data_IF_106872646814
#
_entry.id   IF_106872646814
#
_cell.length_a   1.000
_cell.length_b   1.000
_cell.length_c   1.000
_cell.angle_alpha   90.00
_cell.angle_beta   90.00
_cell.angle_gamma   90.00
#
_symmetry.space_group_name_H-M   'P 1'
#
loop_
_entity.id
_entity.type
_entity.pdbx_description
1 polymer ?
#
# COMPACT_ATOMS: atom_id res chain seq x y z
N UNK A 1 -24.32 9.36 9.25
CA UNK A 1 -23.50 10.06 9.60
C UNK A 1 -21.96 9.14 10.36
N UNK A 2 -20.66 9.15 9.61
CA UNK A 2 -19.91 8.40 10.35
C UNK A 2 -19.14 9.22 11.99
N UNK A 3 -19.07 8.46 12.26
CA UNK A 3 -18.27 8.85 13.79
C UNK A 3 -17.05 9.40 13.56
N UNK A 4 -16.53 10.05 14.52
CA UNK A 4 -15.23 10.62 14.83
C UNK A 4 -14.11 9.43 15.27
N UNK A 5 -15.07 8.50 15.68
CA UNK A 5 -13.83 7.49 16.16
C UNK A 5 -13.35 6.36 14.96
N UNK A 6 -14.78 6.32 13.78
CA UNK A 6 -14.53 5.85 12.40
C UNK A 6 -13.65 6.26 11.62
N UNK A 7 -13.74 7.58 11.64
CA UNK A 7 -13.15 8.80 10.83
C UNK A 7 -11.46 8.42 11.26
N UNK A 8 -10.91 8.45 12.22
CA UNK A 8 -9.80 8.26 13.31
C UNK A 8 -9.03 6.92 12.66
N UNK A 9 -9.82 6.36 12.53
CA UNK A 9 -9.73 4.73 12.06
C UNK A 9 -9.26 4.46 11.13
N UNK A 10 -9.94 5.07 10.05
CA UNK A 10 -9.93 5.22 8.23
C UNK A 10 -8.56 6.04 8.35
N UNK A 11 -8.42 6.93 9.02
CA UNK A 11 -6.70 7.73 8.68
C UNK A 11 -5.74 6.38 9.58
N UNK A 12 -5.66 6.28 10.65
CA UNK A 12 -5.19 5.65 11.31
C UNK A 12 -4.57 4.09 10.25
N UNK A 13 -5.51 3.24 9.60
CA UNK A 13 -5.51 2.16 8.80
C UNK A 13 -4.88 2.68 7.44
N UNK A 14 -5.48 3.60 7.08
CA UNK A 14 -4.73 3.81 5.80
C UNK A 14 -3.49 4.84 5.96
N UNK A 15 -2.99 5.66 6.70
CA UNK A 15 -1.37 5.59 7.25
C UNK A 15 -0.32 4.42 7.33
N UNK A 16 -0.82 3.21 7.92
CA UNK A 16 -0.51 2.57 8.51
C UNK A 16 -0.24 1.35 7.18
N UNK A 17 -0.80 2.03 6.05
CA UNK A 17 -0.44 1.07 4.53
C UNK A 17 -0.50 -0.11 4.39
N UNK A 18 -0.91 -0.98 5.33
CA UNK A 18 -1.08 -2.16 5.55
C UNK A 18 -2.40 -2.83 5.18
N UNK A 19 -3.58 -1.93 4.99
CA UNK A 19 -4.35 -2.68 4.12
C UNK A 19 -5.14 -1.34 3.11
N UNK A 20 -5.82 -2.29 1.97
CA UNK A 20 -6.51 -2.35 1.02
C UNK A 20 -7.29 -1.27 0.98
N UNK A 21 -7.92 0.13 0.53
CA UNK A 21 -9.59 0.37 0.43
C UNK A 21 -10.28 -0.17 0.89
N UNK A 22 -10.54 -1.37 0.60
CA UNK A 22 -11.90 -2.78 0.92
C UNK A 22 -11.58 -3.34 2.18
N UNK A 23 -10.19 -3.50 2.45
CA UNK A 23 -9.89 -3.90 4.27
C UNK A 23 -10.11 -3.13 5.14
N UNK A 24 -10.00 -1.54 4.79
CA UNK A 24 -10.01 -0.39 5.43
C UNK A 24 -12.24 -0.42 5.94
N UNK A 25 -12.65 -0.41 4.77
CA UNK A 25 -14.04 -0.06 4.59
C UNK A 25 -14.58 -1.56 5.91
N UNK A 26 -13.96 -2.72 5.50
CA UNK A 26 -14.21 -4.02 6.20
C UNK A 26 -14.31 -4.09 7.81
N UNK A 27 -13.02 -3.15 7.93
CA UNK A 27 -12.35 -3.01 9.25
C UNK A 27 -13.62 -2.14 10.28
N UNK A 28 -13.71 -0.94 9.62
CA UNK A 28 -14.06 0.59 9.88
C UNK A 28 -15.84 0.77 9.87
N UNK A 29 -16.00 -0.40 9.37
CA UNK A 29 -17.92 -0.61 8.80
C UNK A 29 -18.25 0.92 7.71
N UNK A 30 -17.24 1.51 7.08
CA UNK A 30 -17.54 1.68 5.95
C UNK A 30 -18.20 1.55 4.82
N UNK A 31 -19.56 2.07 4.67
CA UNK A 31 -20.11 1.24 3.64
C UNK A 31 -19.92 2.08 2.18
N UNK A 32 -18.72 3.06 1.55
CA UNK A 32 -18.51 2.95 0.28
C UNK A 32 -16.57 3.55 0.55
N UNK A 33 -15.88 3.24 -0.77
CA UNK A 33 -15.14 3.87 -1.02
C UNK A 33 -15.03 5.24 -1.15
N UNK A 34 -16.10 5.96 -1.84
CA UNK A 34 -16.18 7.17 -1.98
C UNK A 34 -15.59 7.97 -0.21
N UNK A 35 -16.66 7.56 0.25
CA UNK A 35 -16.78 8.05 2.01
C UNK A 35 -15.33 7.83 2.86
N UNK A 36 -14.40 6.76 2.27
CA UNK A 36 -12.87 6.70 2.40
C UNK A 36 -11.77 8.28 1.97
N UNK A 37 -12.29 8.09 0.54
CA UNK A 37 -11.52 9.44 -0.26
C UNK A 37 -11.80 10.78 0.55
N UNK A 38 -13.29 10.57 0.63
CA UNK A 38 -13.82 12.01 1.34
C UNK A 38 -13.16 12.33 2.89
N UNK A 39 -13.25 11.55 3.58
CA UNK A 39 -12.50 11.47 5.21
C UNK A 39 -11.12 12.26 4.96
N UNK A 40 -10.12 11.13 3.47
CA UNK A 40 -8.99 11.90 3.66
C UNK A 40 -8.47 12.91 3.33
N UNK A 41 -9.61 12.97 2.37
CA UNK A 41 -9.57 14.37 1.29
C UNK A 41 -9.75 15.60 2.63
N UNK A 42 -10.68 15.61 3.40
CA UNK A 42 -10.90 16.22 4.56
C UNK A 42 -9.75 16.57 5.20
N UNK A 43 -9.47 15.40 5.88
CA UNK A 43 -8.26 15.26 6.84
C UNK A 43 -6.76 15.76 6.34
N UNK A 44 -6.59 16.11 4.73
CA UNK A 44 -5.39 16.35 4.33
C UNK A 44 -4.49 15.43 4.22
N UNK A 45 -5.17 14.13 4.14
CA UNK A 45 -3.86 12.68 4.11
C UNK A 45 -4.13 12.35 2.29
N UNK A 46 -2.37 12.94 2.18
CA UNK A 46 -2.15 12.82 0.24
C UNK A 46 -2.74 11.13 0.27
N UNK A 47 -3.65 11.02 -1.20
CA UNK A 47 -3.90 9.86 -1.66
C UNK A 47 -2.38 9.33 -2.15
N UNK A 48 -2.34 8.01 -1.78
CA UNK A 48 -1.62 7.19 -2.59
C UNK A 48 -1.49 7.11 -3.50
N UNK A 49 -0.13 7.72 -4.26
CA UNK A 49 0.03 7.78 -5.93
C UNK A 49 0.10 6.21 -6.45
N UNK A 50 -1.32 6.16 -7.41
CA UNK A 50 -0.59 4.97 -8.23
C UNK A 50 0.38 4.40 -8.84
N UNK A 51 1.36 3.86 -8.51
CA UNK A 51 2.47 3.88 -9.65
C UNK A 51 1.97 2.92 -10.43
N UNK A 52 1.91 3.52 -11.76
CA UNK A 52 1.97 3.15 -13.25
C UNK A 52 3.17 2.32 -13.29
N UNK A 53 3.33 0.40 -13.50
CA UNK A 53 4.81 0.41 -14.23
C UNK A 53 5.21 0.41 -15.70
N UNK A 54 6.17 1.43 -16.27
CA UNK A 54 6.35 1.89 -17.12
C UNK A 54 7.05 0.71 -18.31
N UNK A 55 7.03 -0.45 -17.18
CA UNK A 55 7.19 -1.98 -17.94
C UNK A 55 7.33 -3.32 -17.77
N UNK A 56 6.70 -4.66 -17.53
CA UNK A 56 6.50 -5.35 -17.03
C UNK A 56 7.84 -6.79 -17.74
N UNK A 57 8.51 -7.51 -17.15
CA UNK A 57 9.32 -8.18 -17.55
C UNK A 57 9.11 -10.12 -16.36
N UNK A 58 9.75 -10.47 -16.86
CA UNK A 58 9.76 -12.65 -16.81
C UNK A 58 11.17 -12.49 -16.12
N UNK A 59 11.34 -12.47 -15.05
CA UNK A 59 12.38 -13.07 -13.74
C UNK A 59 12.23 -13.90 -12.96
N UNK A 60 13.02 -14.89 -13.44
CA UNK A 60 13.37 -16.18 -12.17
C UNK A 60 13.70 -15.34 -11.20
N UNK A 61 13.30 -15.93 -10.25
CA UNK A 61 14.08 -15.35 -8.66
C UNK A 61 14.74 -17.33 -8.24
N UNK A 62 16.42 -16.72 -7.70
CA UNK A 62 16.60 -17.74 -6.57
C UNK A 62 15.58 -18.17 -5.86
N UNK A 63 16.42 -19.00 -5.08
CA UNK A 63 15.58 -19.20 -3.56
C UNK A 63 15.91 -18.42 -1.74
N UNK A 64 17.21 -17.39 -2.26
CA UNK A 64 17.05 -16.59 -1.38
C UNK A 64 16.56 -15.44 -1.10
N UNK A 65 16.53 -14.61 -2.89
CA UNK A 65 15.49 -13.64 -3.26
C UNK A 65 13.84 -14.11 -2.91
N UNK A 66 13.32 -15.25 -3.11
CA UNK A 66 11.76 -15.96 -2.80
C UNK A 66 12.01 -15.66 -1.18
N UNK A 67 12.68 -16.54 -0.56
CA UNK A 67 12.58 -16.15 0.77
C UNK A 67 12.35 -14.67 1.51
N UNK A 68 13.52 -13.42 1.14
CA UNK A 68 13.54 -12.26 1.22
C UNK A 68 11.99 -11.71 0.79
N UNK A 69 11.71 -11.80 -0.15
CA UNK A 69 10.21 -11.45 -0.47
C UNK A 69 9.19 -11.87 0.17
N UNK A 70 9.28 -13.40 0.67
CA UNK A 70 8.03 -13.56 1.79
C UNK A 70 8.34 -13.17 3.15
N UNK A 71 9.45 -13.34 3.57
CA UNK A 71 9.91 -13.01 4.51
C UNK A 71 9.30 -10.94 4.58
N UNK A 72 10.07 -10.28 3.82
CA UNK A 72 9.32 -8.94 3.56
C UNK A 72 7.95 -8.57 3.85
N UNK A 73 6.96 -9.72 3.10
CA UNK A 73 5.50 -9.71 2.78
C UNK A 73 5.04 -8.17 2.44
N UNK A 74 6.18 -7.17 0.85
CA UNK A 74 5.41 -6.82 1.19
C UNK A 74 4.05 -6.12 0.14
N UNK A 75 3.43 -5.32 0.21
CA UNK A 75 2.11 -4.88 -0.19
C UNK A 75 2.29 -4.81 -1.89
N UNK A 76 3.31 -4.49 -2.21
CA UNK A 76 3.39 -4.18 -3.62
C UNK A 76 4.88 -5.39 -3.99
N UNK A 77 4.83 -6.06 -4.45
CA UNK A 77 6.08 -6.66 -4.75
C UNK A 77 6.74 -6.27 -5.78
N UNK A 78 6.12 -5.89 -7.10
CA UNK A 78 6.74 -4.89 -8.06
C UNK A 78 7.54 -3.92 -7.76
N UNK A 79 6.80 -2.63 -6.78
CA UNK A 79 7.75 -2.10 -6.15
C UNK A 79 8.77 -2.25 -5.34
N UNK A 80 8.60 -2.97 -4.44
CA UNK A 80 9.67 -3.85 -3.66
C UNK A 80 10.97 -4.55 -4.06
N UNK A 81 11.07 -4.89 -5.51
CA UNK A 81 11.91 -5.56 -6.55
C UNK A 81 12.44 -4.53 -6.79
N UNK A 82 11.57 -3.42 -7.21
CA UNK A 82 11.88 -1.58 -8.43
C UNK A 82 12.95 -1.13 -6.93
N UNK A 83 12.94 -0.99 -6.11
CA UNK A 83 13.75 -0.42 -5.44
C UNK A 83 14.63 -1.24 -4.47
N UNK A 84 14.69 -2.51 -4.60
CA UNK A 84 15.94 -3.36 -4.58
C UNK A 84 16.98 -3.04 -4.98
N UNK A 85 16.67 -3.14 -6.45
CA UNK A 85 17.26 -2.74 -7.93
C UNK A 85 18.06 -1.82 -7.80
N UNK A 86 17.38 -0.43 -7.52
CA UNK A 86 17.95 0.99 -7.41
C UNK A 86 18.75 0.67 -6.54
N UNK A 87 18.70 0.26 -5.09
CA UNK A 87 19.65 0.03 -4.22
C UNK A 87 20.65 -0.57 -4.22
N UNK A 88 20.69 -1.56 -4.40
CA UNK A 88 21.31 -2.70 -5.10
C UNK A 88 22.87 -1.59 -6.55
N UNK A 89 22.28 -1.04 -7.23
CA UNK A 89 22.70 -0.06 -8.11
C UNK A 89 23.63 0.77 -7.84
N UNK A 90 23.14 1.45 -6.84
CA UNK A 90 23.55 2.25 -5.46
C UNK A 90 24.84 2.18 -5.03
N UNK A 91 25.13 0.94 -5.19
CA UNK A 91 26.32 -0.07 -3.77
C UNK A 91 27.11 -0.78 -5.02
N UNK A 92 27.05 -0.44 -6.01
CA UNK A 92 28.32 -0.39 -7.06
C UNK A 92 28.95 0.14 -7.28
#
# INVERSE_FOLDING_TARGET
MISIEQEQEVIRLYRGRKNSIKQIMAKTGVRSEQTIYRILSANNVPLLKKRKPTKRISVGLDEEAERIIRKARPRNVSEFVSEMIKRGYEKL
#
